data_IF_568924454944
#
_entry.id   IF_568924454944
#
_cell.length_a   1.000
_cell.length_b   1.000
_cell.length_c   1.000
_cell.angle_alpha   90.00
_cell.angle_beta   90.00
_cell.angle_gamma   90.00
#
_symmetry.space_group_name_H-M   'P 1'
#
loop_
_entity.id
_entity.type
_entity.pdbx_description
1 polymer ?
#
# COMPACT_ATOMS: atom_id res chain seq x y z
N UNK A 1 6.85 4.57 -1.38
CA UNK A 1 7.58 2.93 -2.15
C UNK A 1 8.54 3.78 -3.43
N UNK A 2 9.79 2.48 -3.39
CA UNK A 2 10.97 2.69 -3.51
C UNK A 2 11.35 1.88 -4.59
N UNK A 3 11.63 1.52 -5.45
CA UNK A 3 11.70 0.42 -6.39
C UNK A 3 13.32 -0.31 -6.27
N UNK A 4 13.55 -1.32 -6.58
CA UNK A 4 15.24 -1.36 -6.85
C UNK A 4 16.05 -1.23 -7.88
N UNK A 5 15.69 -0.39 -8.64
CA UNK A 5 16.26 0.57 -10.02
C UNK A 5 16.74 1.99 -9.50
N UNK A 6 16.32 2.02 -7.91
CA UNK A 6 17.03 3.49 -7.38
C UNK A 6 16.06 4.41 -7.47
N UNK A 7 14.81 4.47 -7.59
CA UNK A 7 13.77 5.30 -8.09
C UNK A 7 12.90 5.23 -6.89
N UNK A 8 12.89 6.49 -5.82
CA UNK A 8 11.18 6.48 -5.00
C UNK A 8 10.00 6.92 -5.61
N UNK A 9 9.15 6.14 -6.11
CA UNK A 9 7.77 6.92 -6.66
C UNK A 9 6.76 8.02 -5.56
N UNK A 10 7.37 7.82 -3.99
CA UNK A 10 6.14 8.39 -3.35
C UNK A 10 6.98 8.13 -1.73
N UNK A 11 6.84 9.15 -1.09
CA UNK A 11 7.31 9.29 0.34
C UNK A 11 6.23 9.63 0.91
N UNK A 12 5.89 9.39 1.94
CA UNK A 12 4.52 9.24 3.12
C UNK A 12 5.16 9.79 4.42
N UNK A 13 4.99 10.96 4.90
CA UNK A 13 5.67 11.46 5.91
C UNK A 13 4.88 11.70 7.19
N UNK A 14 5.46 11.65 8.19
CA UNK A 14 5.20 12.01 9.93
C UNK A 14 4.01 12.84 10.20
N UNK A 15 4.11 13.92 9.51
CA UNK A 15 2.59 15.11 9.57
C UNK A 15 1.74 14.90 8.77
N UNK A 16 1.86 14.00 7.48
CA UNK A 16 0.47 13.40 6.71
C UNK A 16 1.13 14.02 5.43
N UNK A 17 1.56 14.52 5.32
CA UNK A 17 1.72 15.24 3.52
C UNK A 17 2.49 14.07 2.61
N UNK A 18 2.66 13.59 1.62
CA UNK A 18 2.88 12.85 0.82
C UNK A 18 3.69 13.60 -0.63
N UNK A 19 4.91 13.26 -0.83
CA UNK A 19 5.80 13.35 -2.33
C UNK A 19 5.82 12.59 -3.20
N UNK A 20 5.12 13.07 -3.93
CA UNK A 20 5.41 11.86 -5.43
C UNK A 20 6.52 11.91 -5.92
N UNK A 21 7.05 10.91 -6.90
CA UNK A 21 8.41 10.98 -7.21
C UNK A 21 7.88 11.49 -8.96
N UNK A 22 9.17 10.95 -9.73
CA UNK A 22 9.99 10.27 -9.57
C UNK A 22 11.10 10.84 -9.01
N UNK A 23 12.00 10.27 -7.88
CA UNK A 23 13.20 10.78 -7.04
C UNK A 23 14.07 9.62 -6.58
N UNK A 24 15.37 10.40 -6.03
CA UNK A 24 16.29 8.88 -6.23
C UNK A 24 17.11 9.06 -5.01
N UNK A 25 16.33 9.84 -3.68
CA UNK A 25 16.25 10.09 -2.09
C UNK A 25 15.05 8.92 -1.45
N UNK A 26 15.80 9.14 -0.49
CA UNK A 26 14.30 7.83 0.85
C UNK A 26 14.39 6.69 0.68
N UNK A 27 15.30 6.16 -0.06
CA UNK A 27 15.24 4.94 -0.28
C UNK A 27 15.68 3.61 1.05
N UNK A 28 15.41 2.53 1.25
CA UNK A 28 15.77 2.16 2.53
C UNK A 28 17.03 0.84 1.64
N UNK A 29 17.05 0.53 0.63
CA UNK A 29 18.03 -0.36 0.08
C UNK A 29 19.21 -0.56 1.01
N UNK A 30 20.12 0.82 1.02
CA UNK A 30 21.26 0.86 1.82
C UNK A 30 21.62 0.66 3.31
N UNK A 31 20.32 0.22 3.98
CA UNK A 31 19.94 -0.53 5.27
C UNK A 31 20.33 -1.96 5.41
N UNK A 32 21.24 -2.04 6.33
CA UNK A 32 21.57 -3.83 6.55
C UNK A 32 20.13 -4.65 6.69
N UNK A 33 20.53 -5.50 6.09
CA UNK A 33 19.59 -6.80 5.94
C UNK A 33 19.77 -7.18 7.66
N UNK A 34 18.57 -7.95 8.65
CA UNK A 34 18.79 -8.25 9.75
C UNK A 34 17.63 -8.79 10.38
N UNK A 35 17.70 -9.22 11.08
CA UNK A 35 16.10 -9.77 11.84
C UNK A 35 15.12 -8.77 11.99
N UNK A 36 14.27 -9.44 11.72
CA UNK A 36 12.65 -8.21 11.59
C UNK A 36 12.64 -7.10 13.12
N UNK A 37 12.67 -6.36 12.97
CA UNK A 37 12.23 -5.56 14.32
C UNK A 37 11.42 -4.45 13.14
N UNK A 38 10.42 -3.68 14.69
CA UNK A 38 9.47 -2.96 14.33
C UNK A 38 8.61 -3.18 13.03
N UNK A 39 8.27 -4.70 12.63
CA UNK A 39 7.25 -5.03 11.85
C UNK A 39 5.63 -5.92 13.03
N UNK A 40 5.00 -5.03 12.80
CA UNK A 40 3.59 -5.89 13.64
C UNK A 40 2.71 -6.24 12.36
N UNK A 41 1.56 -7.12 13.17
CA UNK A 41 0.41 -7.54 12.37
C UNK A 41 -0.43 -7.12 13.02
N UNK A 42 -1.76 -6.54 12.86
CA UNK A 42 -2.92 -6.47 13.61
C UNK A 42 -4.22 -7.24 12.67
N UNK A 43 -5.22 -6.11 13.11
CA UNK A 43 -6.49 -6.58 12.62
C UNK A 43 -6.55 -5.43 11.19
N UNK A 44 -6.84 -6.20 9.97
CA UNK A 44 -6.53 -5.42 8.99
C UNK A 44 -5.46 -4.26 9.37
N UNK A 45 -4.50 -4.42 9.52
CA UNK A 45 -3.17 -3.57 9.17
C UNK A 45 -1.86 -3.81 9.52
N UNK A 46 -1.11 -3.67 8.77
CA UNK A 46 1.21 -3.82 8.67
C UNK A 46 1.51 -2.59 8.85
N UNK A 47 2.58 -2.63 10.58
CA UNK A 47 2.92 -1.74 10.99
C UNK A 47 4.37 -1.92 10.17
N UNK A 48 4.57 -0.74 9.62
CA UNK A 48 6.51 -0.80 9.62
C UNK A 48 6.93 0.54 10.35
N UNK A 49 7.68 0.33 11.42
CA UNK A 49 8.20 1.37 12.61
C UNK A 49 7.51 2.36 12.72
N UNK A 50 6.98 3.40 12.83
CA UNK A 50 5.68 4.29 12.96
C UNK A 50 4.70 4.63 12.27
N UNK A 51 4.57 3.84 11.05
CA UNK A 51 3.73 3.64 9.90
C UNK A 51 2.35 2.52 9.79
N UNK A 52 1.21 2.70 10.18
CA UNK A 52 0.36 1.70 9.42
C UNK A 52 -0.11 1.65 8.06
N UNK A 53 0.20 0.08 7.65
CA UNK A 53 -1.00 0.26 5.87
C UNK A 53 -1.56 -0.85 6.33
N UNK A 54 -3.01 0.02 6.49
CA UNK A 54 -4.52 -1.15 6.55
C UNK A 54 -5.67 -0.35 6.60
N UNK A 55 -6.59 -1.64 6.26
CA UNK A 55 -8.00 -0.99 5.76
C UNK A 55 -9.08 -0.13 7.07
N UNK A 56 -9.52 0.45 7.16
CA UNK A 56 -10.71 0.95 8.26
C UNK A 56 -12.17 0.35 8.12
N UNK A 57 -12.25 -0.07 6.98
CA UNK A 57 -13.54 -0.63 6.65
C UNK A 57 -13.38 -1.15 5.45
N UNK A 58 -14.45 -1.55 4.46
CA UNK A 58 -14.27 -2.34 3.15
C UNK A 58 -14.10 -1.28 2.36
N UNK A 59 -13.86 0.33 2.90
CA UNK A 59 -14.28 0.90 1.53
C UNK A 59 -13.07 1.99 1.52
N UNK A 60 -12.08 1.72 2.70
CA UNK A 60 -10.92 2.90 3.20
C UNK A 60 -9.53 1.91 3.36
N UNK A 61 -8.29 2.03 2.35
CA UNK A 61 -7.11 1.81 3.23
C UNK A 61 -6.73 3.20 3.34
N UNK A 62 -5.16 3.03 4.20
CA UNK A 62 -5.06 4.23 4.51
C UNK A 62 -3.73 3.64 4.73
N UNK A 63 -2.55 4.96 4.74
CA UNK A 63 -1.12 4.81 5.62
C UNK A 63 -1.74 5.98 6.22
N UNK A 64 -1.06 5.38 7.27
CA UNK A 64 -1.54 6.43 8.63
C UNK A 64 0.07 5.97 9.78
N UNK A 65 -0.09 7.06 10.33
CA UNK A 65 1.14 7.67 11.11
C UNK A 65 0.89 7.88 12.52
N UNK A 66 1.72 7.15 13.77
CA UNK A 66 1.45 7.00 15.02
C UNK A 66 1.02 8.76 15.64
N UNK A 67 1.39 9.45 15.12
CA UNK A 67 1.09 10.96 15.08
C UNK A 67 -0.50 11.05 14.99
N UNK A 68 -0.95 10.09 14.91
CA UNK A 68 -2.39 10.77 14.26
C UNK A 68 -2.63 11.01 12.86
N UNK A 69 -1.60 11.17 11.88
CA UNK A 69 -1.97 11.35 10.92
C UNK A 69 -2.23 10.28 9.75
N UNK A 70 -2.88 11.04 8.66
CA UNK A 70 -3.39 10.01 7.75
C UNK A 70 -2.67 10.73 6.33
N UNK A 71 -1.55 9.45 5.59
CA UNK A 71 -1.08 10.65 4.90
C UNK A 71 -1.44 10.33 3.03
N UNK A 72 -2.06 8.80 3.49
CA UNK A 72 -3.28 8.66 1.86
C UNK A 72 -4.20 7.42 2.26
N UNK A 73 -5.19 8.07 1.56
CA UNK A 73 -6.61 7.07 2.19
C UNK A 73 -6.49 6.38 0.18
N UNK A 74 -6.93 5.29 -0.31
CA UNK A 74 -7.16 4.93 -0.99
C UNK A 74 -9.17 4.00 -0.84
N UNK A 75 -9.17 4.19 -2.08
CA UNK A 75 -10.61 4.16 -1.96
C UNK A 75 -11.32 3.03 -3.18
N UNK A 76 -12.74 2.42 -2.75
CA UNK A 76 -13.01 0.68 -3.17
C UNK A 76 -13.14 1.45 -4.62
N UNK A 77 -13.87 2.73 -4.85
CA UNK A 77 -14.25 3.59 -6.21
C UNK A 77 -13.03 3.78 -6.70
N UNK A 78 -11.44 3.50 -6.39
CA UNK A 78 -10.81 3.09 -7.03
C UNK A 78 -9.99 5.37 -7.42
N UNK A 79 -10.45 5.99 -6.36
CA UNK A 79 -9.83 7.22 -6.10
C UNK A 79 -9.24 7.41 -4.84
N UNK A 80 -8.12 8.71 -5.15
CA UNK A 80 -7.27 8.36 -3.83
C UNK A 80 -7.41 10.03 -3.10
N UNK A 81 -7.47 9.97 -1.61
CA UNK A 81 -7.65 10.89 -0.96
C UNK A 81 -6.02 11.20 -0.22
N UNK A 82 -5.55 12.25 -0.57
CA UNK A 82 -4.34 12.72 -0.17
C UNK A 82 -4.08 13.52 1.03
N UNK A 83 -2.94 13.10 1.95
CA UNK A 83 -2.99 14.06 3.34
C UNK A 83 -2.63 15.16 3.04
N UNK A 84 -2.24 15.69 4.16
CA UNK A 84 -2.29 15.80 5.70
C UNK A 84 -3.93 15.25 6.02
N UNK A 85 -4.60 14.53 6.73
CA UNK A 85 -5.73 14.39 7.11
C UNK A 85 -5.87 13.32 8.33
N UNK A 86 -6.34 13.76 9.50
CA UNK A 86 -6.79 13.78 10.79
C UNK A 86 -7.61 12.82 11.27
N UNK A 87 -8.37 12.01 10.15
CA UNK A 87 -9.22 10.94 10.08
C UNK A 87 -8.91 9.64 9.56
N UNK A 88 -9.77 8.41 9.13
CA UNK A 88 -9.28 7.44 8.61
C UNK A 88 -7.91 7.09 8.70
N UNK A 89 -7.62 6.84 10.16
CA UNK A 89 -5.74 6.19 10.86
C UNK A 89 -6.67 4.57 11.51
N UNK A 90 -5.61 4.11 11.49
CA UNK A 90 -5.46 2.84 11.99
C UNK A 90 -5.47 2.44 13.57
N UNK A 91 -4.68 3.73 13.92
CA UNK A 91 -4.12 3.46 15.34
C UNK A 91 -5.17 3.18 16.28
N UNK A 92 -5.88 3.71 16.31
CA UNK A 92 -7.63 3.56 17.34
C UNK A 92 -7.87 2.14 17.06
N UNK A 93 -7.48 1.60 16.10
CA UNK A 93 -8.13 0.10 15.57
C UNK A 93 -7.79 -0.96 17.23
N UNK A 94 -8.40 -2.14 17.54
CA UNK A 94 -8.19 -3.22 18.42
C UNK A 94 -6.99 -3.94 17.69
N UNK A 95 -6.34 -4.43 18.08
CA UNK A 95 -5.15 -5.32 17.68
C UNK A 95 -5.44 -7.49 17.66
N UNK A 96 -6.44 -7.88 17.73
CA UNK A 96 -6.56 -9.26 17.31
C UNK A 96 -5.70 -9.39 16.06
N UNK A 97 -5.44 -11.03 16.21
CA UNK A 97 -4.97 -10.79 14.29
C UNK A 97 -6.47 -11.39 13.89
N UNK A 98 -6.41 -10.40 12.37
CA UNK A 98 -7.35 -10.94 11.79
C UNK A 98 -7.20 -9.88 10.11
N UNK A 99 -7.81 -10.43 8.97
CA UNK A 99 -8.45 -9.59 7.66
C UNK A 99 -7.20 -9.36 6.89
N UNK A 100 -5.60 -10.21 7.38
CA UNK A 100 -4.47 -10.73 6.36
C UNK A 100 -4.52 -11.90 5.83
N UNK A 101 -3.60 -11.57 4.57
CA UNK A 101 -3.62 -12.84 3.97
C UNK A 101 -2.71 -12.73 2.96
N UNK A 102 -1.98 -13.52 2.70
CA UNK A 102 -1.27 -13.10 0.72
C UNK A 102 -1.27 -14.44 0.14
N UNK A 103 -0.92 -13.75 -1.50
CA UNK A 103 -1.08 -14.71 -2.66
C UNK A 103 0.44 -14.41 -3.25
N UNK A 104 0.12 -14.95 -4.30
CA UNK A 104 1.52 -14.62 -5.43
C UNK A 104 1.69 -13.39 -5.91
N UNK A 105 2.94 -12.78 -4.97
CA UNK A 105 3.40 -11.80 -5.02
C UNK A 105 2.40 -10.24 -4.75
N UNK A 106 1.60 -10.67 -3.49
CA UNK A 106 0.34 -9.98 -2.83
C UNK A 106 0.17 -10.05 -1.46
N UNK A 107 -0.07 -8.65 -0.75
CA UNK A 107 -0.38 -9.16 0.75
C UNK A 107 -2.21 -8.45 0.43
N UNK A 108 -2.95 -9.21 0.54
CA UNK A 108 -4.47 -8.62 0.66
C UNK A 108 -4.47 -8.35 2.40
N UNK A 109 -5.28 -7.55 2.45
CA UNK A 109 -5.69 -6.33 3.56
C UNK A 109 -7.15 -6.29 3.73
N UNK A 110 -8.33 -6.85 4.14
CA UNK A 110 -9.72 -6.86 4.32
C UNK A 110 -9.55 -7.21 2.78
N UNK A 111 -10.36 -6.34 2.06
CA UNK A 111 -10.74 -6.33 0.57
C UNK A 111 -9.49 -5.77 -0.52
N UNK A 112 -8.15 -4.81 -0.13
CA UNK A 112 -7.42 -4.30 -0.57
C UNK A 112 -6.78 -4.89 -0.97
N UNK A 113 -5.76 -5.35 -2.39
CA UNK A 113 -4.54 -6.12 -1.99
C UNK A 113 -3.47 -4.92 -2.99
N UNK A 114 -2.02 -4.90 -1.89
CA UNK A 114 -1.22 -4.47 -2.97
C UNK A 114 -0.21 -5.48 -3.17
N UNK A 115 0.48 -5.45 -4.34
CA UNK A 115 1.71 -6.41 -4.88
C UNK A 115 1.98 -5.86 -5.84
N UNK A 116 3.47 -6.71 -6.30
CA UNK A 116 3.96 -6.72 -7.70
C UNK A 116 3.24 -7.48 -8.77
N UNK A 117 3.15 -7.06 -10.04
CA UNK A 117 2.37 -7.17 -10.92
C UNK A 117 3.59 -8.12 -12.03
N UNK A 118 5.13 -7.34 -12.36
CA UNK A 118 5.62 -7.97 -13.70
C UNK A 118 6.69 -7.41 -13.01
N UNK A 119 7.47 -7.26 -12.11
CA UNK A 119 8.47 -6.27 -11.63
C UNK A 119 8.86 -5.35 -11.96
N UNK A 120 8.15 -4.42 -13.02
CA UNK A 120 7.62 -2.90 -13.07
C UNK A 120 6.90 -2.11 -12.09
N UNK A 121 5.77 -2.93 -12.26
CA UNK A 121 4.31 -2.47 -11.28
C UNK A 121 4.14 -2.65 -9.99
N UNK A 122 3.94 -2.23 -9.35
CA UNK A 122 3.74 -2.59 -7.93
C UNK A 122 1.96 -1.51 -7.71
N UNK A 123 1.02 -2.39 -7.30
CA UNK A 123 0.11 -1.64 -7.69
C UNK A 123 -0.79 -1.75 -6.53
N UNK A 124 -2.14 -1.01 -5.46
CA UNK A 124 -3.26 -1.22 -5.11
C UNK A 124 -4.30 -0.85 -5.37
N UNK A 125 -5.05 -2.30 -5.13
CA UNK A 125 -6.60 -2.30 -5.93
C UNK A 125 -7.61 -2.79 -4.52
N UNK A 126 -9.16 -2.60 -4.77
CA UNK A 126 -10.01 -3.35 -4.14
C UNK A 126 -10.42 -5.00 -5.29
N UNK A 127 -10.87 -5.95 -4.04
CA UNK A 127 -11.45 -7.02 -4.84
C UNK A 127 -12.07 -6.91 -5.47
N UNK A 128 -13.69 -6.13 -4.80
CA UNK A 128 -14.94 -5.79 -5.48
C UNK A 128 -14.44 -4.72 -6.90
N UNK A 129 -13.63 -4.31 -7.14
CA UNK A 129 -13.25 -3.37 -7.93
C UNK A 129 -12.74 -3.60 -9.26
N UNK A 130 -12.98 -3.76 -10.42
CA UNK A 130 -12.60 -3.99 -11.99
C UNK A 130 -11.48 -2.93 -12.46
N UNK A 131 -11.34 -2.42 -11.43
CA UNK A 131 -10.26 -1.17 -11.33
C UNK A 131 -8.98 -0.90 -10.56
N UNK A 132 -7.72 -0.66 -11.13
CA UNK A 132 -6.28 0.14 -10.00
C UNK A 132 -6.52 1.07 -9.41
N UNK A 133 -6.37 1.29 -8.33
CA UNK A 133 -6.58 2.87 -7.66
C UNK A 133 -5.14 3.17 -7.38
N UNK A 134 -4.10 2.49 -8.15
CA UNK A 134 -2.82 3.12 -7.71
C UNK A 134 -1.96 2.27 -8.47
N UNK A 135 -0.82 2.78 -9.53
CA UNK A 135 0.67 2.30 -9.67
C UNK A 135 1.71 3.09 -9.89
N UNK A 136 2.67 2.29 -8.54
CA UNK A 136 3.92 2.51 -8.68
C UNK A 136 5.05 2.29 -9.46
N UNK A 137 5.60 2.75 -10.79
CA UNK A 137 6.50 2.22 -11.50
C UNK A 137 7.98 1.88 -10.44
N UNK A 138 8.61 1.24 -11.29
CA UNK A 138 10.17 0.90 -11.15
C UNK A 138 10.83 2.28 -11.71
N UNK A 139 10.35 3.15 -12.45
CA UNK A 139 10.91 4.44 -12.93
C UNK A 139 10.63 5.73 -12.07
N UNK A 140 9.99 5.43 -10.48
CA UNK A 140 9.48 6.44 -9.82
C UNK A 140 8.17 7.42 -10.31
N UNK A 141 7.38 6.82 -11.38
CA UNK A 141 6.49 7.55 -11.81
C UNK A 141 5.11 6.97 -10.73
N UNK A 142 3.97 7.64 -10.89
CA UNK A 142 2.88 7.31 -10.44
C UNK A 142 1.95 7.68 -11.50
N UNK A 143 0.50 6.58 -11.60
CA UNK A 143 -0.33 6.43 -12.60
C UNK A 143 -1.56 6.58 -11.07
N UNK A 144 -2.05 7.63 -10.74
CA UNK A 144 -3.45 7.60 -10.09
C UNK A 144 -4.37 6.96 -11.06
N UNK A 145 -5.56 5.94 -10.08
CA UNK A 145 -7.13 5.64 -10.61
C UNK A 145 -7.83 6.85 -10.13
N UNK A 146 -9.41 6.46 -10.54
CA UNK A 146 -9.84 5.34 -11.73
C UNK A 146 -9.27 5.11 -12.46
N UNK A 147 -8.91 3.53 -12.66
CA UNK A 147 -8.23 3.32 -14.28
C UNK A 147 -8.77 2.19 -14.53
N UNK A 148 -9.48 2.18 -16.46
CA UNK A 148 -10.02 1.30 -16.83
C UNK A 148 -8.84 0.34 -17.50
N UNK A 149 -7.28 0.75 -17.56
CA UNK A 149 -6.52 -0.33 -17.64
C UNK A 149 -5.36 -0.98 -16.90
N UNK A 150 -5.19 -2.52 -17.28
CA UNK A 150 -4.16 -3.06 -16.29
C UNK A 150 -5.26 -4.22 -15.07
N UNK A 151 -6.19 -4.11 -15.15
CA UNK A 151 -6.91 -4.89 -14.66
C UNK A 151 -6.56 -6.31 -14.57
N UNK A 152 -6.09 -6.79 -15.44
CA UNK A 152 -6.09 -8.05 -16.55
C UNK A 152 -5.35 -9.46 -15.39
N UNK A 153 -4.79 -8.52 -14.45
CA UNK A 153 -3.66 -9.51 -13.24
C UNK A 153 -4.26 -9.28 -11.69
N UNK A 154 -5.31 -8.65 -11.66
CA UNK A 154 -6.38 -8.71 -9.95
C UNK A 154 -7.17 -10.35 -10.26
N UNK A 155 -7.04 -10.56 -11.36
CA UNK A 155 -8.20 -11.85 -11.60
C UNK A 155 -7.51 -13.27 -11.84
N UNK A 156 -5.94 -13.10 -12.13
CA UNK A 156 -5.60 -14.50 -11.81
C UNK A 156 -5.84 -15.27 -10.65
N UNK A 157 -7.16 -15.77 -11.11
CA UNK A 157 -7.24 -17.04 -10.04
C UNK A 157 -6.35 -18.11 -10.07
N UNK A 158 -5.75 -18.33 -8.60
CA UNK A 158 -4.84 -19.51 -8.37
C UNK A 158 -4.90 -20.87 -9.56
N UNK A 159 -4.56 -20.20 -10.69
CA UNK A 159 -3.91 -22.19 -11.61
C UNK A 159 -2.98 -22.61 -10.15
N UNK A 160 -3.64 -23.70 -9.67
CA UNK A 160 -3.30 -24.54 -8.84
C UNK A 160 -1.59 -24.88 -9.66
N UNK A 161 -0.70 -24.86 -9.04
CA UNK A 161 0.61 -25.74 -9.79
C UNK A 161 0.50 -27.20 -8.96
N UNK A 162 0.22 -28.18 -9.86
CA UNK A 162 0.44 -29.29 -9.54
C UNK A 162 2.04 -29.84 -8.94
#
# INVERSE_FOLDING_TARGET
>A
MHGKDGWTAQIFRSDGTLHPGPRRDYGTWNRQIGKSKGIMFGSNWVEIGAFRIGTIDNAHLSVAHKSGKTAQIFRNDGHLFPGPRGDFGTYGRPSPLSGISEGDRYLQIGQFRLGDVDGAHFTVIHTGLSKTIQIYRNDGTLHPGPRNDWHQLATRSSKLCD
#
